data_IF_712824426164
#
_entry.id   IF_712824426164
#
_cell.length_a   1.000
_cell.length_b   1.000
_cell.length_c   1.000
_cell.angle_alpha   90.00
_cell.angle_beta   90.00
_cell.angle_gamma   90.00
#
_symmetry.space_group_name_H-M   'P 1'
#
loop_
_entity.id
_entity.type
_entity.pdbx_description
1 polymer ?
#
# COMPACT_ATOMS: atom_id res chain seq x y z
N UNK A 1 35.17 -9.84 -3.47
CA UNK A 1 35.09 -9.16 -2.09
C UNK A 1 33.92 -8.46 -2.19
N UNK A 2 32.42 -8.31 -1.56
CA UNK A 2 31.29 -7.58 -1.45
C UNK A 2 32.03 -6.66 -0.87
N UNK A 3 32.32 -5.57 -1.04
CA UNK A 3 32.45 -4.39 0.28
C UNK A 3 31.03 -3.87 0.73
N UNK A 4 31.11 -4.43 2.12
CA UNK A 4 29.75 -3.77 3.15
C UNK A 4 29.91 -2.23 3.17
N UNK A 5 29.28 -1.57 2.04
CA UNK A 5 28.97 -0.04 2.17
C UNK A 5 27.95 0.06 3.61
N UNK A 6 28.88 0.94 3.89
CA UNK A 6 28.65 1.16 5.25
C UNK A 6 27.51 2.87 5.32
N UNK A 7 26.10 2.12 5.55
CA UNK A 7 24.94 2.66 4.63
C UNK A 7 24.99 4.29 6.19
N UNK A 8 25.34 4.10 6.80
CA UNK A 8 25.17 5.48 7.48
C UNK A 8 26.00 6.29 6.79
N UNK A 9 27.19 6.06 6.55
CA UNK A 9 27.98 7.22 5.68
C UNK A 9 27.84 7.56 4.05
N UNK A 10 27.11 6.82 3.78
CA UNK A 10 26.66 7.08 1.64
C UNK A 10 25.43 7.69 2.30
N UNK A 11 24.86 7.58 3.23
CA UNK A 11 23.72 9.01 3.80
C UNK A 11 24.09 10.52 4.10
N UNK A 12 25.35 10.63 4.88
CA UNK A 12 25.75 11.37 5.19
C UNK A 12 26.74 12.18 3.86
N UNK A 13 27.19 11.12 3.13
CA UNK A 13 27.81 11.90 1.62
C UNK A 13 26.91 12.44 0.85
N UNK A 14 25.94 12.24 0.49
CA UNK A 14 24.66 12.50 0.11
C UNK A 14 23.58 13.84 0.12
N UNK A 15 23.74 13.82 1.67
CA UNK A 15 23.24 15.30 2.26
C UNK A 15 24.31 16.08 2.34
N UNK A 16 25.80 16.41 2.33
CA UNK A 16 26.96 16.94 1.60
C UNK A 16 26.83 17.25 0.58
N UNK A 17 26.42 16.74 -0.74
CA UNK A 17 26.17 17.02 -2.09
C UNK A 17 24.81 17.41 -2.36
N UNK A 18 23.99 17.36 -1.42
CA UNK A 18 22.73 18.22 -1.85
C UNK A 18 22.64 19.39 -2.30
N UNK A 19 23.80 20.36 -2.29
CA UNK A 19 23.62 21.44 -3.52
C UNK A 19 23.77 21.31 -4.89
N UNK A 20 24.36 19.92 -5.26
CA UNK A 20 25.44 19.76 -6.63
C UNK A 20 24.58 18.65 -7.51
N UNK A 21 23.34 18.22 -7.09
CA UNK A 21 22.19 17.27 -7.57
C UNK A 21 21.35 16.57 -6.76
N UNK A 22 20.97 17.15 -5.58
CA UNK A 22 19.71 16.68 -4.58
C UNK A 22 19.17 17.60 -3.61
N UNK A 23 18.91 18.97 -4.30
CA UNK A 23 18.13 20.16 -3.96
C UNK A 23 16.64 20.04 -3.84
N UNK A 24 16.08 18.84 -4.12
CA UNK A 24 14.98 18.52 -3.87
C UNK A 24 14.74 17.26 -3.07
N UNK A 25 15.63 16.62 -2.85
CA UNK A 25 15.08 15.59 -1.53
C UNK A 25 14.71 16.05 -0.55
N UNK A 26 14.28 16.10 -0.13
CA UNK A 26 13.77 16.18 1.51
C UNK A 26 14.04 14.90 2.33
N UNK A 27 15.06 14.67 2.88
CA UNK A 27 15.51 13.25 3.94
C UNK A 27 14.45 14.07 5.29
N UNK A 28 12.84 14.02 4.81
CA UNK A 28 11.94 13.48 6.25
C UNK A 28 12.90 12.51 7.11
N UNK A 29 13.56 12.50 8.14
CA UNK A 29 13.82 11.80 8.99
C UNK A 29 12.77 11.34 9.74
N UNK A 30 11.92 10.14 9.16
CA UNK A 30 10.96 9.25 9.83
C UNK A 30 10.82 10.15 11.35
N UNK A 31 10.12 10.94 11.71
CA UNK A 31 10.00 11.19 13.01
C UNK A 31 8.82 10.12 13.08
N UNK A 32 9.33 9.15 14.12
CA UNK A 32 8.31 8.25 14.83
C UNK A 32 7.58 9.23 15.25
N UNK A 33 5.91 8.61 15.20
CA UNK A 33 4.74 9.09 15.71
C UNK A 33 5.40 9.32 17.30
N UNK A 34 5.45 10.23 17.37
CA UNK A 34 5.64 11.12 18.51
C UNK A 34 4.69 10.81 20.12
N UNK A 35 4.69 10.10 20.18
CA UNK A 35 4.00 10.08 21.49
C UNK A 35 3.97 11.10 22.05
N UNK A 36 3.85 12.02 22.25
CA UNK A 36 3.73 13.41 22.57
C UNK A 36 2.35 13.71 23.51
N UNK A 37 2.09 13.18 24.48
CA UNK A 37 0.36 13.72 24.55
C UNK A 37 0.34 15.24 24.12
N UNK A 38 -0.23 15.87 23.38
CA UNK A 38 -0.64 17.04 23.34
C UNK A 38 -1.94 17.05 23.54
N UNK A 39 -2.63 18.22 24.07
CA UNK A 39 -3.97 18.31 24.24
C UNK A 39 -4.72 18.35 22.77
N UNK A 40 -4.27 18.59 21.54
CA UNK A 40 -4.99 17.82 20.16
C UNK A 40 -3.76 17.24 19.59
N UNK A 41 -4.64 16.12 18.77
CA UNK A 41 -3.88 15.65 17.61
C UNK A 41 -3.32 16.06 16.71
N UNK A 42 -1.86 15.05 16.71
CA UNK A 42 -1.67 15.66 15.36
C UNK A 42 -1.83 15.10 14.36
N UNK A 43 -1.35 15.38 12.92
CA UNK A 43 -1.91 15.21 11.53
C UNK A 43 -1.62 13.78 11.98
N UNK A 44 -0.40 13.15 12.10
CA UNK A 44 0.35 11.75 12.15
C UNK A 44 -0.53 10.95 12.61
N UNK A 45 -1.40 11.42 14.18
CA UNK A 45 -2.54 10.78 14.90
C UNK A 45 -3.57 10.02 14.27
N UNK A 46 -4.21 11.84 13.56
CA UNK A 46 -5.13 11.40 12.77
C UNK A 46 -5.37 10.79 11.75
N UNK A 47 -3.97 10.44 11.08
CA UNK A 47 -3.76 9.71 9.81
C UNK A 47 -3.87 7.95 10.69
N UNK A 48 -3.08 7.80 11.36
CA UNK A 48 -2.75 6.60 11.64
C UNK A 48 -4.31 6.00 12.25
N UNK A 49 -5.04 6.51 12.92
CA UNK A 49 -6.05 6.14 13.50
C UNK A 49 -7.46 5.96 12.56
N UNK A 50 -7.15 6.96 11.35
CA UNK A 50 -8.05 6.41 10.36
C UNK A 50 -7.75 5.30 9.45
N UNK A 51 -6.24 4.58 9.18
CA UNK A 51 -5.92 3.72 9.07
C UNK A 51 -6.23 2.50 9.81
N UNK A 52 -5.79 2.76 11.19
CA UNK A 52 -5.89 1.16 12.02
C UNK A 52 -7.39 0.92 12.12
N UNK A 53 -8.71 2.26 11.76
CA UNK A 53 -10.08 1.76 12.21
C UNK A 53 -10.36 1.08 10.04
N UNK A 54 -9.95 1.78 9.44
CA UNK A 54 -10.19 1.84 7.96
C UNK A 54 -10.04 0.34 7.42
N UNK A 55 -8.62 0.01 7.78
CA UNK A 55 -8.29 -1.18 7.23
C UNK A 55 -9.02 -2.74 7.33
N UNK A 56 -9.19 -2.87 8.58
CA UNK A 56 -10.09 -4.52 9.08
C UNK A 56 -11.13 -4.61 8.57
N UNK A 57 -11.87 -3.63 7.94
CA UNK A 57 -13.77 -3.71 7.36
C UNK A 57 -13.28 -3.68 5.75
N UNK A 58 -12.06 -3.31 5.75
CA UNK A 58 -12.06 -3.17 3.90
C UNK A 58 -11.77 -4.26 3.15
N UNK A 59 -12.48 -5.03 2.14
CA UNK A 59 -12.49 -5.94 1.49
C UNK A 59 -10.99 -6.16 0.68
N UNK A 60 -10.90 -7.83 0.56
CA UNK A 60 -9.22 -7.91 -0.01
C UNK A 60 -9.75 -8.87 -1.64
N UNK A 61 -8.87 -8.33 -2.33
CA UNK A 61 -8.84 -9.38 -3.95
C UNK A 61 -8.65 -10.60 -3.84
N UNK A 62 -9.61 -11.44 -4.23
CA UNK A 62 -9.52 -12.70 -4.20
C UNK A 62 -7.84 -13.43 -5.06
N UNK A 63 -7.67 -12.87 -6.15
CA UNK A 63 -6.42 -12.72 -6.83
C UNK A 63 -5.09 -12.72 -6.40
N UNK A 64 -4.82 -11.08 -5.71
CA UNK A 64 -3.42 -10.73 -5.28
C UNK A 64 -3.47 -10.82 -4.17
N UNK A 65 -4.62 -10.59 -3.34
CA UNK A 65 -4.63 -10.63 -2.01
C UNK A 65 -4.35 -9.14 -1.05
N UNK A 66 -4.59 -8.72 -2.12
CA UNK A 66 -4.23 -7.01 -1.92
C UNK A 66 -5.61 -6.10 -1.46
N UNK A 67 -5.80 -5.26 -0.78
CA UNK A 67 -6.56 -4.13 -0.03
C UNK A 67 -7.79 -3.60 -1.53
N UNK A 68 -8.75 -3.87 -1.52
CA UNK A 68 -9.98 -3.98 -2.61
C UNK A 68 -10.55 -2.17 -2.34
N UNK A 69 -10.38 -1.08 -3.32
CA UNK A 69 -10.72 0.31 -2.98
C UNK A 69 -12.27 0.30 -3.25
N UNK A 70 -13.09 0.65 -2.14
CA UNK A 70 -15.05 0.50 -2.39
C UNK A 70 -14.95 1.16 -4.02
N UNK A 71 -14.54 2.07 -4.77
CA UNK A 71 -14.82 2.75 -5.95
C UNK A 71 -14.29 1.92 -7.64
N UNK A 72 -13.03 1.33 -7.37
CA UNK A 72 -12.27 0.01 -8.29
C UNK A 72 -12.46 -0.63 -7.92
N UNK A 73 -13.61 -1.48 -8.01
CA UNK A 73 -13.22 -2.66 -7.59
C UNK A 73 -14.40 -3.45 -9.41
N UNK A 74 -13.90 -5.02 -9.41
CA UNK A 74 -14.97 -6.26 -10.36
C UNK A 74 -15.89 -6.97 -9.64
N UNK A 75 -16.59 -7.69 -9.92
CA UNK A 75 -16.96 -8.70 -9.58
C UNK A 75 -17.57 -9.77 -10.68
N UNK A 76 -16.41 -10.81 -10.57
CA UNK A 76 -16.47 -12.09 -11.42
C UNK A 76 -16.75 -12.69 -10.47
N UNK A 77 -16.80 -14.20 -11.28
CA UNK A 77 -16.85 -15.79 -11.30
C UNK A 77 -15.82 -16.32 -10.75
N UNK A 78 -15.45 -17.39 -9.65
CA UNK A 78 -14.62 -17.77 -9.26
C UNK A 78 -14.23 -19.11 -10.27
N UNK A 79 -15.07 -19.86 -10.70
CA UNK A 79 -15.29 -20.71 -12.02
C UNK A 79 -15.56 -19.85 -12.84
N UNK A 80 -14.82 -19.70 -14.39
CA UNK A 80 -15.15 -19.05 -15.47
C UNK A 80 -16.76 -20.12 -15.85
N UNK A 81 -17.31 -18.65 -16.88
CA UNK A 81 -18.41 -19.20 -17.19
C UNK A 81 -18.39 -20.07 -18.64
N UNK A 82 -17.35 -20.27 -18.73
CA UNK A 82 -16.44 -20.92 -19.77
C UNK A 82 -16.31 -22.25 -19.91
N UNK A 83 -16.05 -22.71 -18.57
CA UNK A 83 -15.65 -23.76 -17.22
C UNK A 83 -16.99 -24.20 -16.69
N UNK A 84 -18.03 -23.67 -17.20
CA UNK A 84 -19.34 -23.55 -16.55
C UNK A 84 -19.46 -23.57 -15.49
N UNK A 85 -19.07 -22.46 -15.08
CA UNK A 85 -19.48 -21.33 -13.81
C UNK A 85 -20.95 -20.85 -13.71
N UNK A 86 -21.64 -20.81 -12.78
CA UNK A 86 -22.91 -20.15 -12.48
C UNK A 86 -22.54 -18.91 -11.88
N UNK A 87 -23.95 -17.92 -12.59
CA UNK A 87 -24.03 -16.64 -11.57
C UNK A 87 -24.41 -16.55 -10.28
N UNK A 88 -24.35 -17.10 -9.31
CA UNK A 88 -24.75 -17.83 -7.75
C UNK A 88 -23.83 -16.93 -7.18
N UNK A 89 -24.05 -17.03 -5.57
CA UNK A 89 -23.02 -15.80 -4.85
C UNK A 89 -21.81 -16.74 -4.67
N UNK A 90 -22.00 -17.63 -4.09
CA UNK A 90 -20.97 -18.37 -4.46
C UNK A 90 -20.20 -19.14 -5.41
N UNK A 91 -19.77 -18.42 -6.17
CA UNK A 91 -19.28 -17.84 -7.16
C UNK A 91 -19.38 -17.04 -7.46
N UNK A 92 -19.39 -15.81 -6.93
CA UNK A 92 -19.14 -14.51 -7.38
C UNK A 92 -18.00 -14.12 -6.59
N UNK A 93 -17.10 -13.57 -6.95
CA UNK A 93 -15.84 -12.99 -5.68
C UNK A 93 -15.32 -11.51 -6.43
N UNK A 94 -15.08 -10.80 -5.06
CA UNK A 94 -14.48 -9.27 -5.54
C UNK A 94 -12.49 -9.19 -6.08
N UNK A 95 -12.39 -8.49 -7.09
CA UNK A 95 -11.34 -8.40 -7.62
C UNK A 95 -11.27 -6.76 -7.72
N UNK A 96 -9.72 -6.82 -8.37
CA UNK A 96 -9.19 -5.27 -9.02
C UNK A 96 -9.66 -5.73 -10.32
N UNK A 97 -10.40 -4.75 -11.26
CA UNK A 97 -10.43 -4.88 -12.50
C UNK A 97 -9.19 -5.01 -13.14
N UNK A 98 -8.02 -4.48 -12.89
CA UNK A 98 -6.71 -5.27 -13.46
C UNK A 98 -6.39 -6.82 -13.23
N UNK A 99 -6.39 -7.15 -12.22
CA UNK A 99 -6.29 -8.99 -11.92
C UNK A 99 -7.37 -9.07 -12.86
N UNK A 100 -8.28 -8.99 -12.60
CA UNK A 100 -9.59 -9.70 -13.23
C UNK A 100 -8.92 -9.70 -15.11
N UNK A 101 -8.43 -8.71 -15.47
CA UNK A 101 -8.32 -8.88 -16.91
C UNK A 101 -7.32 -9.55 -17.01
N UNK A 102 -6.19 -9.44 -16.44
CA UNK A 102 -4.63 -9.57 -16.50
C UNK A 102 -3.88 -10.89 -16.24
N UNK A 103 -4.67 -11.32 -14.84
CA UNK A 103 -4.14 -13.00 -14.20
C UNK A 103 -6.06 -13.87 -14.90
N UNK A 104 -7.04 -13.61 -14.77
CA UNK A 104 -8.20 -14.72 -15.24
C UNK A 104 -8.64 -15.01 -16.25
N UNK A 105 -7.69 -13.86 -17.44
CA UNK A 105 -8.33 -13.84 -18.74
C UNK A 105 -8.44 -15.26 -19.42
#
# INVERSE_FOLDING_TARGET
MSQKTDKKNVIKEIIAEKEKGFGTLKTKTRSNTSDTPGKEFSRETKAAAFIRDALPGSPRCKICNGYLPSRINSIDHIKRKADGGLGTLDNAQLTHPYCNTTFKN
#
